data_IF_185821360236
#
_entry.id   IF_185821360236
#
_cell.length_a   1.000
_cell.length_b   1.000
_cell.length_c   1.000
_cell.angle_alpha   90.00
_cell.angle_beta   90.00
_cell.angle_gamma   90.00
#
_symmetry.space_group_name_H-M   'P 1'
#
loop_
_entity.id
_entity.type
_entity.pdbx_description
1 polymer ?
#
# COMPACT_ATOMS: atom_id res chain seq x y z
N UNK A 1 0.31 64.57 -86.16
CA UNK A 1 -0.24 63.48 -85.13
C UNK A 1 0.85 63.03 -84.16
N UNK A 2 1.92 62.74 -85.27
CA UNK A 2 3.15 61.87 -84.34
C UNK A 2 3.97 62.47 -83.03
N UNK A 3 3.60 63.41 -83.15
CA UNK A 3 4.37 64.36 -81.79
C UNK A 3 3.24 64.51 -80.41
N UNK A 4 2.12 64.30 -80.64
CA UNK A 4 1.24 63.21 -79.36
C UNK A 4 1.16 62.46 -79.15
N UNK A 5 1.41 61.39 -80.38
CA UNK A 5 2.03 59.90 -79.49
C UNK A 5 3.69 59.79 -79.07
N UNK A 6 4.19 60.60 -79.40
CA UNK A 6 5.78 60.49 -78.71
C UNK A 6 5.48 61.20 -77.25
N UNK A 7 4.43 62.49 -77.33
CA UNK A 7 4.36 63.06 -75.68
C UNK A 7 4.06 62.33 -74.75
N UNK A 8 2.86 61.65 -75.30
CA UNK A 8 2.22 60.09 -74.23
C UNK A 8 2.91 59.28 -74.39
N UNK A 9 3.64 58.67 -75.17
CA UNK A 9 4.63 57.62 -74.52
C UNK A 9 5.77 57.88 -73.47
N UNK A 10 6.43 59.47 -73.59
CA UNK A 10 7.34 59.84 -72.56
C UNK A 10 6.71 59.96 -70.93
N UNK A 11 5.24 60.38 -71.64
CA UNK A 11 4.69 60.62 -69.86
C UNK A 11 4.79 59.32 -69.31
N UNK A 12 4.10 58.30 -70.12
CA UNK A 12 4.11 56.47 -69.61
C UNK A 12 5.15 56.16 -69.03
N UNK A 13 6.74 56.25 -70.11
CA UNK A 13 7.98 56.38 -69.58
C UNK A 13 8.14 57.18 -68.42
N UNK A 14 7.61 58.29 -68.12
CA UNK A 14 8.21 59.03 -66.92
C UNK A 14 7.68 58.29 -65.58
N UNK A 15 6.42 57.81 -66.03
CA UNK A 15 5.61 57.17 -64.53
C UNK A 15 6.29 55.79 -64.56
N UNK A 16 7.09 55.08 -65.57
CA UNK A 16 7.63 53.64 -65.36
C UNK A 16 9.01 54.27 -64.65
N UNK A 17 8.98 55.01 -63.81
CA UNK A 17 10.77 55.20 -63.12
C UNK A 17 10.78 54.17 -62.55
N UNK A 18 12.57 53.68 -62.70
CA UNK A 18 12.65 52.41 -62.12
C UNK A 18 13.55 52.98 -60.82
N UNK A 19 12.80 52.55 -59.96
CA UNK A 19 13.17 52.32 -58.79
C UNK A 19 12.89 53.61 -57.59
N UNK A 20 11.25 53.42 -57.11
CA UNK A 20 10.85 53.30 -55.91
C UNK A 20 11.93 51.51 -55.49
N UNK A 21 12.07 51.99 -54.52
CA UNK A 21 12.92 50.37 -53.49
C UNK A 21 11.77 49.96 -53.29
N UNK A 22 11.71 49.06 -54.34
CA UNK A 22 10.36 48.22 -53.98
C UNK A 22 10.99 47.28 -52.40
N UNK A 23 10.49 47.83 -51.68
CA UNK A 23 10.74 47.51 -50.43
C UNK A 23 10.37 45.89 -50.75
N UNK A 24 11.26 44.91 -50.03
CA UNK A 24 10.77 43.11 -50.39
C UNK A 24 10.03 42.76 -49.42
N UNK A 25 9.02 42.69 -49.75
CA UNK A 25 7.58 42.45 -48.59
C UNK A 25 7.70 40.86 -48.38
N UNK A 26 8.06 40.30 -46.63
CA UNK A 26 7.21 39.25 -46.77
C UNK A 26 6.37 39.09 -46.13
N UNK A 27 5.79 38.01 -45.79
CA UNK A 27 4.81 37.25 -45.15
C UNK A 27 5.17 37.10 -43.69
N UNK A 28 4.46 37.63 -42.90
CA UNK A 28 4.96 37.34 -40.96
C UNK A 28 5.05 35.80 -40.85
N UNK A 29 5.30 35.70 -39.69
CA UNK A 29 5.38 34.29 -39.33
C UNK A 29 6.84 33.72 -38.49
N UNK A 30 7.13 32.54 -38.36
CA UNK A 30 8.59 32.40 -37.74
C UNK A 30 9.60 33.04 -38.67
N UNK A 31 11.02 33.51 -37.68
CA UNK A 31 11.80 34.31 -38.43
C UNK A 31 13.19 33.31 -38.94
N UNK A 32 12.73 31.85 -38.73
CA UNK A 32 13.48 31.10 -39.35
C UNK A 32 12.81 30.99 -41.09
N UNK A 33 11.86 31.08 -41.38
CA UNK A 33 10.76 30.82 -42.35
C UNK A 33 10.76 32.46 -43.96
N UNK A 34 11.54 33.89 -42.66
CA UNK A 34 11.96 34.99 -43.79
C UNK A 34 12.83 34.95 -44.25
N UNK A 35 12.72 35.40 -45.40
CA UNK A 35 14.06 35.01 -46.71
C UNK A 35 14.86 36.35 -46.59
N UNK A 36 16.07 36.37 -46.71
CA UNK A 36 17.06 37.35 -46.79
C UNK A 36 17.06 38.49 -47.03
N UNK A 37 17.20 39.59 -46.51
CA UNK A 37 16.72 40.70 -47.03
C UNK A 37 15.35 41.57 -46.97
N UNK A 38 14.53 40.97 -46.21
CA UNK A 38 13.10 41.20 -45.82
C UNK A 38 13.03 43.23 -44.96
N UNK A 39 12.53 43.96 -45.99
CA UNK A 39 11.95 45.28 -45.30
C UNK A 39 10.85 45.41 -44.32
N UNK A 40 9.82 44.99 -45.12
CA UNK A 40 8.41 44.87 -45.06
C UNK A 40 8.03 43.90 -44.42
N UNK A 41 7.30 43.65 -43.48
CA UNK A 41 6.28 42.42 -43.30
C UNK A 41 5.06 42.67 -43.03
N UNK A 42 4.27 41.38 -43.54
CA UNK A 42 3.01 41.85 -43.77
C UNK A 42 2.27 40.45 -43.40
N UNK A 43 0.56 40.68 -42.95
CA UNK A 43 0.41 39.76 -43.14
C UNK A 43 -0.15 38.82 -41.32
N UNK A 44 0.57 38.15 -41.38
CA UNK A 44 1.22 37.25 -40.24
C UNK A 44 1.92 38.21 -38.80
N UNK A 45 1.63 38.31 -37.40
CA UNK A 45 2.46 39.07 -36.61
C UNK A 45 3.97 38.15 -36.35
N UNK A 46 5.15 38.86 -36.50
CA UNK A 46 6.49 38.28 -36.67
C UNK A 46 6.64 37.57 -35.17
N UNK A 47 6.81 36.24 -35.28
CA UNK A 47 7.42 35.03 -34.35
C UNK A 47 8.86 34.81 -34.22
N UNK A 48 9.35 34.94 -32.74
CA UNK A 48 10.22 34.83 -32.47
C UNK A 48 10.21 34.25 -30.98
N UNK A 49 10.60 32.65 -31.18
CA UNK A 49 10.33 31.75 -30.68
C UNK A 49 11.38 30.65 -30.59
N UNK A 50 11.50 30.18 -29.24
CA UNK A 50 12.57 28.69 -28.92
C UNK A 50 13.77 29.17 -29.10
N UNK A 51 14.43 30.49 -29.29
CA UNK A 51 15.76 30.95 -29.21
C UNK A 51 16.10 30.68 -27.65
N UNK A 52 17.46 29.94 -27.84
CA UNK A 52 18.74 29.44 -26.28
C UNK A 52 19.75 30.55 -26.40
N UNK A 53 19.86 31.37 -27.30
CA UNK A 53 21.08 32.36 -27.46
C UNK A 53 20.65 33.78 -27.64
N UNK A 54 21.21 34.71 -27.22
CA UNK A 54 20.85 36.58 -27.07
C UNK A 54 20.87 35.97 -29.34
N UNK A 55 20.00 37.19 -29.85
CA UNK A 55 19.67 37.12 -31.32
C UNK A 55 20.60 38.33 -31.83
N UNK A 56 21.71 38.59 -32.00
CA UNK A 56 22.68 39.32 -32.56
C UNK A 56 22.69 39.52 -33.96
N UNK A 57 22.82 40.49 -34.35
CA UNK A 57 22.87 41.08 -36.44
C UNK A 57 24.45 40.40 -36.56
N UNK A 58 24.77 39.30 -35.96
CA UNK A 58 25.55 38.41 -36.27
C UNK A 58 25.12 37.67 -36.36
N UNK A 59 23.94 36.81 -36.01
CA UNK A 59 23.36 35.33 -36.76
C UNK A 59 22.43 35.74 -37.13
N UNK A 60 22.58 34.37 -38.02
CA UNK A 60 21.53 34.16 -39.15
C UNK A 60 20.38 34.86 -39.11
N UNK A 61 19.82 34.63 -37.93
CA UNK A 61 18.42 34.84 -37.90
C UNK A 61 18.17 36.73 -37.61
N UNK A 62 19.65 37.23 -36.79
CA UNK A 62 19.20 38.36 -36.31
C UNK A 62 19.82 39.38 -37.59
N UNK A 63 20.63 38.36 -38.67
CA UNK A 63 20.49 38.95 -40.34
C UNK A 63 19.65 39.71 -40.94
N UNK A 64 18.31 38.61 -40.71
CA UNK A 64 17.20 38.46 -41.41
C UNK A 64 16.50 39.28 -40.62
N UNK A 65 16.55 39.79 -39.38
CA UNK A 65 15.84 40.29 -38.60
C UNK A 65 16.66 42.02 -38.91
N UNK A 66 17.60 42.68 -39.12
CA UNK A 66 18.03 43.42 -39.22
C UNK A 66 17.87 44.74 -40.15
N UNK A 67 17.26 43.88 -41.15
CA UNK A 67 16.89 44.50 -42.38
C UNK A 67 15.41 45.14 -42.84
N UNK A 68 14.55 44.53 -41.50
CA UNK A 68 13.72 44.98 -41.69
C UNK A 68 13.01 46.20 -41.15
N UNK A 69 12.18 47.29 -41.77
CA UNK A 69 11.57 48.66 -41.55
C UNK A 69 10.53 48.69 -41.22
N UNK A 70 9.84 47.72 -41.73
CA UNK A 70 8.47 48.15 -41.44
C UNK A 70 7.88 46.28 -40.86
N UNK A 71 6.38 45.93 -39.86
CA UNK A 71 6.07 45.22 -39.42
C UNK A 71 4.49 45.87 -39.24
N UNK A 72 4.03 45.32 -40.05
CA UNK A 72 1.95 46.03 -40.24
C UNK A 72 1.57 45.00 -39.01
N UNK A 73 1.80 44.11 -38.34
CA UNK A 73 0.91 42.90 -37.63
C UNK A 73 1.84 42.78 -36.13
N UNK A 74 2.71 42.97 -35.72
CA UNK A 74 2.84 43.31 -34.61
C UNK A 74 4.33 41.96 -34.32
N UNK A 75 4.52 42.28 -33.38
CA UNK A 75 5.46 41.23 -33.02
C UNK A 75 5.58 40.36 -31.77
N UNK A 76 5.68 38.91 -31.56
CA UNK A 76 5.45 37.97 -30.87
C UNK A 76 6.94 37.38 -30.18
N UNK A 77 7.14 37.75 -29.00
CA UNK A 77 8.53 36.86 -28.62
C UNK A 77 7.67 35.96 -27.49
N UNK A 78 8.46 34.55 -28.12
CA UNK A 78 7.49 33.34 -27.25
C UNK A 78 9.01 32.57 -26.72
N UNK A 79 8.88 32.01 -25.75
CA UNK A 79 9.55 30.86 -25.33
C UNK A 79 10.77 31.07 -25.58
N UNK A 80 11.23 31.99 -25.42
CA UNK A 80 12.87 32.00 -25.70
C UNK A 80 13.72 32.86 -24.21
N UNK A 81 15.14 32.48 -24.24
CA UNK A 81 16.03 32.45 -23.00
C UNK A 81 17.00 33.74 -23.23
N UNK A 82 17.45 34.54 -24.59
CA UNK A 82 18.14 35.31 -24.73
C UNK A 82 17.65 36.18 -23.49
N UNK A 83 19.10 37.20 -23.04
CA UNK A 83 19.04 37.62 -22.38
C UNK A 83 18.34 39.66 -22.40
N UNK A 84 18.64 39.88 -24.05
CA UNK A 84 18.68 41.17 -24.75
C UNK A 84 18.05 40.98 -25.95
N UNK A 85 17.08 41.43 -26.30
CA UNK A 85 16.62 41.82 -27.60
C UNK A 85 16.78 42.91 -28.31
N UNK A 86 17.77 42.78 -29.32
CA UNK A 86 18.41 44.04 -30.37
C UNK A 86 18.23 43.68 -32.19
N UNK A 87 17.46 42.65 -32.52
CA UNK A 87 18.04 42.53 -33.70
C UNK A 87 16.72 43.10 -34.79
N UNK A 88 16.43 43.44 -33.96
CA UNK A 88 15.32 44.73 -35.27
C UNK A 88 16.01 46.18 -35.06
N UNK A 89 17.52 46.10 -35.72
CA UNK A 89 18.15 47.35 -35.93
C UNK A 89 17.26 48.93 -36.59
N UNK A 90 16.85 47.86 -37.81
CA UNK A 90 16.40 48.78 -38.88
C UNK A 90 14.91 49.04 -38.93
N UNK A 91 13.96 48.67 -37.58
CA UNK A 91 12.92 48.91 -37.83
C UNK A 91 12.27 50.24 -37.39
N UNK A 92 11.27 51.25 -38.26
CA UNK A 92 11.34 52.48 -38.44
C UNK A 92 9.68 52.18 -37.81
N UNK A 93 8.74 51.41 -38.50
CA UNK A 93 7.23 51.85 -38.09
C UNK A 93 6.80 49.73 -37.71
N UNK A 94 6.34 50.31 -36.66
CA UNK A 94 5.36 49.04 -36.45
C UNK A 94 4.11 49.29 -35.95
N UNK A 95 3.10 48.45 -36.78
CA UNK A 95 1.72 48.99 -36.23
C UNK A 95 1.19 47.21 -36.57
N UNK A 96 -0.12 47.15 -35.79
CA UNK A 96 -1.22 46.26 -35.79
C UNK A 96 -2.52 46.44 -36.49
N UNK A 97 -2.85 45.53 -37.45
CA UNK A 97 -4.37 45.91 -38.37
C UNK A 97 -5.35 45.53 -37.38
N UNK A 98 -5.30 44.38 -36.60
CA UNK A 98 -5.99 43.91 -35.97
C UNK A 98 -6.19 44.28 -34.24
N UNK A 99 -6.92 43.44 -33.65
CA UNK A 99 -7.25 43.95 -32.35
C UNK A 99 -6.53 43.05 -31.58
N UNK A 100 -4.77 42.78 -32.09
CA UNK A 100 -3.94 42.31 -31.09
C UNK A 100 -3.27 43.05 -30.64
N UNK A 101 -2.34 42.67 -29.68
CA UNK A 101 -1.38 43.69 -29.33
C UNK A 101 -0.23 43.94 -30.17
N UNK A 102 0.12 45.38 -30.08
CA UNK A 102 1.35 45.26 -30.87
C UNK A 102 2.61 45.07 -30.48
N UNK A 103 2.77 44.04 -29.38
CA UNK A 103 4.09 43.59 -28.80
C UNK A 103 3.68 42.55 -27.86
N UNK A 104 3.83 41.21 -28.00
CA UNK A 104 3.52 39.96 -27.24
C UNK A 104 4.72 39.24 -26.49
N UNK A 105 4.73 39.32 -25.53
CA UNK A 105 5.86 38.86 -24.87
C UNK A 105 5.09 38.01 -23.53
N UNK A 106 5.66 36.50 -24.33
CA UNK A 106 5.54 35.39 -23.72
C UNK A 106 6.38 34.09 -22.91
N UNK A 107 6.45 34.14 -22.03
CA UNK A 107 7.44 32.74 -21.32
C UNK A 107 8.58 32.90 -21.67
N UNK A 108 9.46 34.54 -21.37
CA UNK A 108 10.43 34.64 -22.04
C UNK A 108 11.49 34.96 -20.30
N UNK A 109 11.76 33.95 -19.68
CA UNK A 109 12.03 33.97 -18.47
C UNK A 109 13.43 34.81 -18.20
N UNK A 110 14.28 35.15 -19.18
CA UNK A 110 15.62 35.25 -19.03
C UNK A 110 15.69 37.06 -19.51
N UNK A 111 14.60 37.50 -20.26
CA UNK A 111 14.31 38.85 -20.77
C UNK A 111 14.95 40.19 -19.70
N UNK A 112 15.56 40.66 -20.16
CA UNK A 112 16.07 41.52 -19.07
C UNK A 112 15.90 43.11 -20.00
N UNK A 113 16.09 42.95 -21.46
CA UNK A 113 16.65 44.05 -22.24
C UNK A 113 15.83 44.09 -23.68
N UNK A 114 15.11 44.89 -23.91
CA UNK A 114 14.23 45.71 -25.44
C UNK A 114 14.36 46.60 -26.06
N UNK A 115 15.09 46.46 -26.84
CA UNK A 115 15.59 47.82 -27.85
C UNK A 115 15.41 47.65 -29.10
N UNK A 116 14.62 48.94 -29.79
CA UNK A 116 14.58 49.35 -30.61
C UNK A 116 15.04 50.68 -31.58
N UNK A 117 16.33 50.46 -31.80
CA UNK A 117 17.00 51.94 -31.61
C UNK A 117 16.58 53.09 -32.88
N UNK A 118 15.90 52.58 -34.39
CA UNK A 118 15.34 53.01 -34.91
C UNK A 118 13.89 53.38 -35.43
N UNK A 119 13.15 52.69 -34.07
CA UNK A 119 11.95 53.09 -34.25
C UNK A 119 10.93 54.04 -33.91
N UNK A 120 10.52 54.86 -34.89
CA UNK A 120 9.61 56.23 -34.61
C UNK A 120 8.36 56.58 -35.16
N UNK A 121 7.53 55.00 -35.06
CA UNK A 121 5.89 55.44 -35.47
C UNK A 121 5.60 53.49 -34.76
N UNK A 122 4.69 54.10 -33.59
CA UNK A 122 3.68 52.47 -33.37
C UNK A 122 2.01 53.28 -33.30
N UNK A 123 1.86 52.19 -34.08
CA UNK A 123 0.43 52.58 -34.75
C UNK A 123 -0.29 51.16 -34.36
N UNK A 124 -0.83 50.95 -33.20
CA UNK A 124 -1.59 50.00 -32.69
C UNK A 124 -3.51 50.29 -31.69
N UNK A 125 -3.81 48.95 -31.71
CA UNK A 125 -5.12 49.11 -30.22
C UNK A 125 -4.35 48.89 -29.16
N UNK A 126 -5.26 49.11 -28.16
CA UNK A 126 -4.82 48.89 -26.59
C UNK A 126 -5.04 47.25 -26.49
N UNK A 127 -4.75 46.80 -25.82
CA UNK A 127 -3.36 47.27 -25.31
C UNK A 127 -1.98 46.79 -25.97
N UNK A 128 -1.34 48.39 -26.25
CA UNK A 128 0.03 47.92 -26.78
C UNK A 128 0.98 47.19 -26.59
N UNK A 129 1.38 46.62 -25.24
CA UNK A 129 2.24 45.31 -25.06
C UNK A 129 1.32 44.31 -24.43
N UNK A 130 1.71 43.51 -24.35
CA UNK A 130 1.39 42.08 -23.36
C UNK A 130 2.63 41.35 -22.99
N UNK A 131 2.18 41.03 -21.69
CA UNK A 131 3.18 40.18 -21.11
C UNK A 131 2.29 38.79 -20.25
N UNK A 132 2.94 37.78 -20.50
CA UNK A 132 2.25 36.36 -20.57
C UNK A 132 3.28 35.24 -19.91
N UNK A 133 3.57 35.63 -18.27
CA UNK A 133 4.11 34.36 -17.83
C UNK A 133 5.71 34.89 -18.18
N UNK A 134 5.68 36.44 -18.53
CA UNK A 134 7.64 37.13 -18.54
C UNK A 134 7.78 37.58 -17.70
N UNK A 135 8.96 37.23 -17.37
CA UNK A 135 10.52 38.14 -16.46
C UNK A 135 10.46 39.60 -16.94
N UNK A 136 10.16 40.24 -17.97
CA UNK A 136 10.88 41.79 -17.98
C UNK A 136 10.22 42.79 -17.75
N UNK A 137 8.21 42.48 -16.78
CA UNK A 137 7.79 43.68 -16.31
C UNK A 137 8.38 43.32 -15.05
N UNK A 138 9.40 42.11 -14.31
CA UNK A 138 9.68 42.23 -12.84
C UNK A 138 11.40 43.07 -13.10
N UNK A 139 11.84 43.17 -14.78
CA UNK A 139 13.66 44.33 -14.95
C UNK A 139 13.21 45.40 -14.99
N UNK A 140 12.31 45.47 -15.66
CA UNK A 140 11.78 46.88 -15.91
C UNK A 140 11.54 47.66 -14.05
N UNK A 141 11.21 46.97 -13.05
CA UNK A 141 10.84 47.30 -11.94
C UNK A 141 12.62 47.90 -11.12
N UNK A 142 13.65 46.44 -11.35
CA UNK A 142 14.84 46.13 -10.82
C UNK A 142 15.59 47.14 -11.59
N UNK A 143 15.27 47.26 -12.71
CA UNK A 143 16.98 48.01 -13.45
C UNK A 143 15.99 49.47 -14.40
N UNK A 144 16.56 50.80 -14.09
CA UNK A 144 16.14 51.54 -14.70
C UNK A 144 16.57 51.48 -16.00
N UNK A 145 17.36 51.24 -16.41
CA UNK A 145 17.45 50.73 -18.03
C UNK A 145 16.70 50.05 -18.65
N UNK A 146 16.31 48.67 -18.17
CA UNK A 146 14.64 48.40 -18.77
C UNK A 146 13.87 48.97 -18.78
N UNK A 147 13.62 49.90 -17.98
CA UNK A 147 12.36 51.04 -17.76
C UNK A 147 12.25 52.10 -18.93
N UNK A 148 13.81 52.38 -18.66
CA UNK A 148 14.22 54.09 -20.17
C UNK A 148 13.58 53.07 -21.33
N UNK A 149 14.22 51.70 -21.84
CA UNK A 149 13.89 51.29 -22.88
C UNK A 149 12.33 50.54 -23.00
N UNK A 150 11.33 50.60 -22.50
CA UNK A 150 10.31 50.40 -22.22
C UNK A 150 9.67 52.11 -22.25
N UNK A 151 9.75 52.88 -21.81
CA UNK A 151 9.57 54.52 -21.78
C UNK A 151 9.86 54.62 -22.62
N UNK A 152 10.95 54.81 -24.08
CA UNK A 152 11.31 55.01 -25.07
C UNK A 152 10.19 54.37 -26.40
N UNK A 153 10.05 53.36 -26.02
CA UNK A 153 9.35 52.29 -26.36
C UNK A 153 7.55 53.16 -26.36
N UNK A 154 7.15 53.52 -25.51
CA UNK A 154 6.07 54.15 -25.22
C UNK A 154 5.71 55.56 -25.82
N UNK A 155 6.97 56.37 -25.96
CA UNK A 155 7.00 57.25 -26.00
C UNK A 155 7.07 57.67 -27.93
N UNK A 156 7.26 56.62 -28.40
CA UNK A 156 7.05 56.53 -29.88
C UNK A 156 6.08 56.30 -30.15
N UNK A 157 4.96 55.89 -29.33
CA UNK A 157 3.90 55.73 -30.00
C UNK A 157 2.96 56.96 -30.09
N UNK A 158 2.90 58.42 -29.79
CA UNK A 158 2.59 59.45 -29.81
C UNK A 158 1.77 60.12 -29.05
N UNK A 159 1.47 61.15 -29.33
CA UNK A 159 0.26 62.06 -28.76
C UNK A 159 -1.23 61.19 -28.85
N UNK A 160 -1.32 60.59 -30.13
CA UNK A 160 -2.43 59.53 -30.16
C UNK A 160 -3.20 58.96 -28.74
N UNK A 161 -2.50 58.39 -27.31
CA UNK A 161 -2.78 57.90 -26.73
C UNK A 161 -2.96 58.42 -25.75
N UNK A 162 -3.70 58.72 -24.70
CA UNK A 162 -3.47 59.27 -23.36
C UNK A 162 -2.48 58.54 -22.42
N UNK A 163 -1.29 59.23 -22.18
CA UNK A 163 -0.24 58.60 -21.28
C UNK A 163 -0.62 58.15 -19.68
N UNK A 164 -1.47 58.42 -19.78
CA UNK A 164 -2.29 58.10 -18.10
C UNK A 164 -3.20 57.38 -17.86
N UNK A 165 -3.85 56.23 -19.37
CA UNK A 165 -4.67 55.10 -19.37
C UNK A 165 -4.10 54.10 -19.14
N UNK A 166 -4.83 53.78 -18.05
CA UNK A 166 -4.57 52.36 -17.40
C UNK A 166 -4.35 50.70 -18.51
N UNK A 167 -4.40 50.78 -19.95
CA UNK A 167 -4.71 50.10 -20.75
C UNK A 167 -3.14 49.91 -21.66
N UNK A 168 -2.22 50.53 -21.21
CA UNK A 168 -1.38 50.52 -22.25
C UNK A 168 -0.50 49.05 -22.02
N UNK A 169 -0.73 48.32 -21.23
CA UNK A 169 0.04 47.39 -21.30
C UNK A 169 -0.73 46.07 -20.40
N UNK A 170 -0.60 45.17 -20.47
CA UNK A 170 -2.25 43.86 -19.79
C UNK A 170 -0.79 42.87 -19.80
N UNK A 171 -0.87 42.65 -18.24
CA UNK A 171 0.09 41.80 -17.46
C UNK A 171 -1.14 40.13 -16.98
N UNK A 172 -0.68 39.11 -17.89
CA UNK A 172 -1.08 37.98 -17.66
C UNK A 172 0.24 37.25 -16.80
N UNK A 173 0.15 37.19 -15.30
CA UNK A 173 1.00 36.34 -14.55
C UNK A 173 -0.60 35.13 -14.79
N UNK A 174 0.31 34.16 -15.08
CA UNK A 174 -0.09 32.62 -14.83
C UNK A 174 -0.26 33.09 -13.12
N UNK A 175 -1.33 33.37 -12.59
CA UNK A 175 -1.65 32.69 -11.00
C UNK A 175 -1.05 31.69 -10.79
N UNK A 176 0.01 30.67 -10.31
CA UNK A 176 0.63 29.57 -10.39
C UNK A 176 -0.69 28.72 -10.23
N UNK A 177 -0.71 28.13 -10.90
CA UNK A 177 -1.72 26.97 -10.77
C UNK A 177 -0.90 26.03 -9.20
N UNK A 178 -1.56 26.43 -8.82
CA UNK A 178 -1.17 25.28 -8.00
C UNK A 178 -0.72 24.04 -8.50
N UNK A 179 0.20 23.66 -8.20
CA UNK A 179 0.58 22.18 -8.80
C UNK A 179 -0.58 21.36 -8.39
N UNK A 180 -1.42 20.67 -9.13
CA UNK A 180 -2.87 20.20 -8.79
C UNK A 180 -2.72 20.06 -7.11
N UNK A 181 -3.19 19.98 -6.43
CA UNK A 181 -3.06 19.38 -5.00
C UNK A 181 -4.07 18.49 -5.25
N UNK A 182 -4.62 17.52 -5.85
CA UNK A 182 -4.70 15.97 -6.11
C UNK A 182 -3.76 14.95 -6.01
N UNK A 183 -2.54 15.71 -5.87
CA UNK A 183 -1.38 14.38 -5.63
C UNK A 183 -1.71 14.22 -3.81
N UNK A 184 -1.60 15.55 -3.54
CA UNK A 184 -1.80 15.60 -1.79
C UNK A 184 -3.19 14.65 -1.33
N UNK A 185 -3.94 14.40 -2.02
CA UNK A 185 -5.33 14.16 -1.92
C UNK A 185 -4.95 12.53 -2.38
N UNK A 186 -4.54 12.16 -3.41
CA UNK A 186 -3.98 10.31 -3.78
C UNK A 186 -3.27 10.25 -2.59
N UNK A 187 -2.31 11.26 -2.36
CA UNK A 187 -1.40 10.24 -1.29
C UNK A 187 -1.93 10.28 0.05
N UNK A 188 -2.72 11.43 1.06
CA UNK A 188 -3.60 10.89 1.63
C UNK A 188 -4.90 9.98 1.84
N UNK A 189 -5.51 9.92 0.78
CA UNK A 189 -6.36 8.55 0.42
C UNK A 189 -5.94 7.55 0.57
N UNK A 190 -4.23 7.34 0.58
CA UNK A 190 -3.89 5.65 0.14
C UNK A 190 -3.12 5.52 1.83
N UNK A 191 -2.26 6.29 1.85
CA UNK A 191 -2.24 6.44 3.52
C UNK A 191 -3.83 6.56 4.69
N UNK A 192 -5.16 6.84 4.29
CA UNK A 192 -5.76 6.50 5.29
C UNK A 192 -6.82 4.97 5.15
N UNK A 193 -6.17 4.75 3.69
CA UNK A 193 -7.29 3.22 3.27
C UNK A 193 -6.03 2.38 4.01
N UNK A 194 -5.04 2.69 4.08
CA UNK A 194 -3.74 1.71 4.32
C UNK A 194 -4.17 1.68 6.45
N UNK A 195 -3.70 2.75 7.10
CA UNK A 195 -4.89 2.96 8.02
C UNK A 195 -5.96 2.42 8.52
N UNK A 196 -7.23 1.76 7.49
CA UNK A 196 -8.21 1.55 8.24
C UNK A 196 -7.97 0.06 7.94
N UNK A 197 -7.10 -0.67 6.91
CA UNK A 197 -7.08 -1.74 6.79
C UNK A 197 -5.98 -2.64 8.07
N UNK A 198 -5.27 -1.77 8.58
CA UNK A 198 -4.61 -2.28 9.61
C UNK A 198 -5.26 -2.27 11.15
N UNK A 199 -6.22 -1.00 10.83
CA UNK A 199 -6.90 -1.30 12.00
C UNK A 199 -8.19 -2.32 11.93
N UNK A 200 -8.47 -2.91 10.98
CA UNK A 200 -9.58 -4.00 10.60
C UNK A 200 -8.70 -5.52 11.16
N UNK A 201 -7.51 -5.37 10.73
CA UNK A 201 -6.54 -6.42 11.09
C UNK A 201 -6.12 -6.56 12.71
N UNK A 202 -5.91 -5.83 12.79
CA UNK A 202 -5.71 -5.98 14.29
C UNK A 202 -6.53 -6.40 15.03
N UNK A 203 -8.65 -5.54 14.90
CA UNK A 203 -9.44 -6.01 15.18
C UNK A 203 -9.97 -7.37 15.27
N UNK A 204 -9.62 -8.39 13.93
CA UNK A 204 -9.68 -9.19 13.61
C UNK A 204 -9.01 -10.07 14.31
N UNK A 205 -7.79 -10.04 14.24
CA UNK A 205 -6.46 -10.52 15.27
C UNK A 205 -6.99 -10.72 16.89
N UNK A 206 -7.54 -9.81 17.08
CA UNK A 206 -8.17 -9.72 18.70
C UNK A 206 -9.46 -10.67 18.85
N UNK A 207 -10.10 -10.76 17.80
CA UNK A 207 -11.22 -11.58 17.27
C UNK A 207 -10.98 -13.12 17.82
N UNK A 208 -10.06 -13.18 16.64
CA UNK A 208 -9.63 -14.70 16.65
C UNK A 208 -8.70 -15.14 18.03
N UNK A 209 -7.53 -14.49 18.54
CA UNK A 209 -7.15 -14.79 19.44
C UNK A 209 -8.18 -15.23 20.92
N UNK A 210 -9.25 -14.32 21.08
CA UNK A 210 -10.35 -14.75 21.70
C UNK A 210 -10.54 -15.80 21.48
N UNK A 211 -11.34 -15.73 20.50
CA UNK A 211 -12.19 -17.23 20.30
C UNK A 211 -11.36 -18.54 20.16
N UNK A 212 -9.54 -18.31 20.12
CA UNK A 212 -8.40 -19.23 20.24
C UNK A 212 -8.46 -19.82 21.70
N UNK A 213 -8.34 -18.86 21.94
CA UNK A 213 -8.30 -18.82 23.68
C UNK A 213 -9.28 -19.63 24.47
N UNK A 214 -10.52 -19.53 24.07
CA UNK A 214 -11.93 -20.18 24.47
C UNK A 214 -11.81 -21.20 23.80
N UNK A 215 -11.58 -21.86 22.85
CA UNK A 215 -11.47 -22.90 22.22
C UNK A 215 -10.27 -24.08 22.98
N UNK A 216 -9.13 -23.63 23.32
CA UNK A 216 -8.32 -24.07 23.79
C UNK A 216 -8.36 -24.02 25.72
N UNK A 217 -9.47 -23.31 26.00
CA UNK A 217 -9.77 -23.47 27.66
C UNK A 217 -10.60 -24.75 27.49
N UNK A 218 -11.50 -24.73 26.58
CA UNK A 218 -12.74 -26.04 26.42
C UNK A 218 -11.73 -26.89 26.13
N UNK A 219 -11.06 -27.46 25.93
CA UNK A 219 -10.44 -28.61 25.46
C UNK A 219 -9.47 -28.59 26.80
N UNK A 220 -8.81 -28.07 27.49
CA UNK A 220 -8.26 -27.96 28.69
C UNK A 220 -9.67 -28.20 29.68
N UNK A 221 -10.55 -27.99 29.97
CA UNK A 221 -11.48 -28.25 30.77
C UNK A 221 -11.96 -29.51 30.64
N UNK A 222 -12.02 -29.91 29.03
CA UNK A 222 -12.55 -31.72 28.49
C UNK A 222 -11.72 -32.54 29.17
N UNK A 223 -10.09 -32.38 28.93
CA UNK A 223 -9.28 -32.95 29.49
C UNK A 223 -9.10 -32.85 30.71
N UNK A 224 -9.40 -32.47 31.76
CA UNK A 224 -9.24 -32.62 32.94
C UNK A 224 -10.45 -33.17 33.25
N UNK A 225 -11.55 -32.89 32.75
CA UNK A 225 -13.17 -33.52 33.41
C UNK A 225 -12.64 -34.83 32.93
N UNK A 226 -11.90 -36.01 32.25
CA UNK A 226 -12.04 -36.93 31.39
C UNK A 226 -10.81 -37.56 32.23
N UNK A 227 -9.97 -36.88 33.05
CA UNK A 227 -8.52 -37.18 34.04
C UNK A 227 -9.57 -37.33 35.23
N UNK A 228 -10.38 -36.43 35.45
CA UNK A 228 -11.31 -36.79 36.77
C UNK A 228 -12.03 -38.17 37.13
N UNK A 229 -12.52 -37.75 35.72
CA UNK A 229 -13.70 -39.31 35.24
C UNK A 229 -12.68 -40.89 35.54
N UNK A 230 -11.52 -40.20 34.87
CA UNK A 230 -11.04 -41.80 34.98
C UNK A 230 -10.45 -42.10 36.27
N UNK A 231 -9.92 -41.31 37.64
CA UNK A 231 -9.66 -40.81 38.58
C UNK A 231 -11.13 -41.91 39.59
N UNK A 232 -12.22 -40.69 39.22
CA UNK A 232 -13.01 -41.69 40.09
C UNK A 232 -13.20 -43.28 39.67
N UNK A 233 -13.53 -43.40 38.63
CA UNK A 233 -13.53 -44.90 37.88
C UNK A 233 -13.06 -45.46 38.80
N UNK A 234 -11.54 -45.10 39.24
CA UNK A 234 -10.40 -46.06 39.93
C UNK A 234 -10.66 -45.54 41.28
N UNK A 235 -11.05 -44.96 41.89
CA UNK A 235 -11.67 -44.75 43.41
C UNK A 235 -12.94 -45.67 43.49
N UNK A 236 -13.59 -45.58 42.56
CA UNK A 236 -14.98 -46.72 42.76
C UNK A 236 -14.15 -48.42 41.98
N UNK A 237 -13.62 -48.45 41.74
CA UNK A 237 -13.05 -49.96 41.54
C UNK A 237 -12.66 -50.15 43.33
N UNK A 238 -11.31 -49.33 43.59
CA UNK A 238 -10.69 -49.37 44.86
C UNK A 238 -11.72 -49.92 46.14
N UNK A 239 -13.25 -49.00 46.06
CA UNK A 239 -14.05 -48.98 46.94
C UNK A 239 -15.00 -50.43 47.33
N UNK A 240 -14.92 -50.85 45.90
CA UNK A 240 -15.35 -51.81 45.33
C UNK A 240 -14.29 -53.25 46.04
N UNK A 241 -13.49 -53.23 45.73
CA UNK A 241 -12.20 -53.69 45.93
C UNK A 241 -11.99 -54.17 47.51
N UNK A 242 -12.15 -52.98 48.31
CA UNK A 242 -12.41 -52.52 49.93
C UNK A 242 -13.82 -53.49 50.47
N UNK A 243 -14.80 -52.91 49.75
CA UNK A 243 -15.75 -54.08 50.27
C UNK A 243 -15.73 -55.36 49.87
N UNK A 244 -15.22 -55.69 48.77
CA UNK A 244 -14.94 -57.17 48.38
C UNK A 244 -13.91 -58.06 49.72
N UNK A 245 -12.83 -57.00 49.99
CA UNK A 245 -11.93 -57.46 51.28
C UNK A 245 -12.22 -57.56 52.65
N UNK A 246 -13.46 -56.41 53.07
CA UNK A 246 -14.03 -56.86 54.24
C UNK A 246 -14.99 -57.80 54.01
N UNK A 247 -15.86 -58.06 53.10
CA UNK A 247 -16.52 -59.42 53.14
C UNK A 247 -16.02 -60.45 53.61
N UNK A 248 -14.37 -60.97 52.93
CA UNK A 248 -13.66 -62.19 52.66
C UNK A 248 -13.11 -62.17 53.87
N UNK A 249 -12.96 -61.15 54.59
CA UNK A 249 -12.42 -60.74 55.70
C UNK A 249 -13.39 -61.39 57.04
N UNK A 250 -15.10 -60.87 56.98
CA UNK A 250 -15.94 -61.36 57.41
C UNK A 250 -16.40 -62.56 57.26
N UNK A 251 -16.72 -63.28 55.96
CA UNK A 251 -16.76 -64.61 55.70
C UNK A 251 -15.49 -65.41 56.58
N UNK A 252 -13.92 -64.70 56.44
CA UNK A 252 -12.99 -65.82 56.88
C UNK A 252 -13.59 -65.87 58.49
N UNK A 253 -13.68 -64.79 58.87
CA UNK A 253 -13.94 -64.60 60.67
C UNK A 253 -15.68 -65.69 61.14
N UNK A 254 -16.19 -65.69 60.37
CA UNK A 254 -17.59 -66.48 60.71
C UNK A 254 -17.13 -67.67 60.36
N UNK A 255 -16.55 -68.30 59.72
CA UNK A 255 -15.64 -69.55 59.62
C UNK A 255 -14.98 -69.98 60.40
N UNK A 256 -13.80 -69.04 61.30
CA UNK A 256 -13.17 -69.31 62.08
C UNK A 256 -13.53 -69.44 63.38
N UNK A 257 -14.87 -68.90 63.51
CA UNK A 257 -15.95 -68.76 64.87
C UNK A 257 -16.22 -70.11 64.58
N UNK A 258 -17.29 -70.51 63.61
CA UNK A 258 -17.76 -71.88 62.91
C UNK A 258 -17.00 -72.88 63.63
N UNK A 259 -15.41 -72.90 63.13
CA UNK A 259 -14.57 -74.05 63.33
C UNK A 259 -14.37 -73.81 64.77
N UNK A 260 -14.15 -73.02 65.41
CA UNK A 260 -14.06 -72.57 66.84
C UNK A 260 -14.85 -73.56 67.54
N UNK A 261 -16.01 -73.24 67.53
CA UNK A 261 -17.25 -73.73 68.13
C UNK A 261 -17.21 -75.41 67.49
N UNK A 262 -16.97 -76.09 66.32
CA UNK A 262 -16.96 -77.62 66.01
C UNK A 262 -15.71 -78.28 66.72
N UNK A 263 -14.75 -77.02 67.10
CA UNK A 263 -13.75 -77.79 67.48
C UNK A 263 -13.96 -77.51 69.33
N UNK A 264 -14.48 -76.96 69.77
CA UNK A 264 -14.81 -76.61 71.19
C UNK A 264 -15.74 -77.76 71.51
N UNK A 265 -16.87 -78.13 70.57
CA UNK A 265 -17.67 -79.40 70.90
C UNK A 265 -17.25 -80.90 71.33
N UNK A 266 -16.22 -81.21 70.21
CA UNK A 266 -15.69 -82.23 69.88
C UNK A 266 -14.19 -82.66 70.24
N UNK A 267 -13.90 -82.42 71.94
CA UNK A 267 -12.66 -82.81 71.72
C UNK A 267 -11.90 -84.32 71.81
N UNK A 268 -12.41 -84.90 70.72
CA UNK A 268 -11.74 -86.71 70.81
C UNK A 268 -11.85 -87.19 68.98
N UNK A 269 -10.42 -87.06 68.33
CA UNK A 269 -10.28 -87.58 67.67
C UNK A 269 -10.95 -89.00 67.50
N UNK A 270 -12.35 -88.95 66.57
CA UNK A 270 -13.00 -90.38 65.95
C UNK A 270 -11.61 -90.71 65.05
N UNK A 271 -10.92 -92.06 65.34
CA UNK A 271 -10.30 -92.86 64.62
C UNK A 271 -11.02 -92.94 62.90
N UNK A 272 -10.00 -92.00 61.75
CA UNK A 272 -10.81 -92.36 60.68
C UNK A 272 -11.17 -90.79 60.46
N UNK A 273 -11.47 -89.38 60.97
CA UNK A 273 -11.13 -88.00 61.46
C UNK A 273 -10.10 -87.28 60.22
N UNK A 274 -8.61 -88.25 60.96
CA UNK A 274 -7.86 -87.36 60.41
C UNK A 274 -7.46 -87.48 58.67
N UNK A 275 -8.32 -88.02 58.38
CA UNK A 275 -7.85 -88.70 56.72
C UNK A 275 -9.08 -87.28 56.09
N UNK A 276 -10.30 -87.28 56.75
CA UNK A 276 -11.01 -86.45 56.07
C UNK A 276 -10.25 -84.83 56.66
N UNK A 277 -9.84 -84.52 57.59
CA UNK A 277 -8.89 -83.31 57.81
C UNK A 277 -8.12 -83.11 56.83
N UNK A 278 -7.26 -84.41 56.25
CA UNK A 278 -6.30 -83.86 55.72
C UNK A 278 -6.64 -83.72 54.30
N UNK A 279 -7.87 -84.27 53.72
CA UNK A 279 -8.21 -84.32 52.32
C UNK A 279 -9.02 -82.72 52.27
N UNK A 280 -9.52 -82.01 53.34
CA UNK A 280 -10.12 -80.97 53.20
C UNK A 280 -9.16 -79.90 52.98
N UNK A 281 -7.67 -79.94 54.16
CA UNK A 281 -6.40 -79.03 53.57
C UNK A 281 -5.63 -79.24 52.19
N UNK A 282 -5.92 -80.43 51.77
CA UNK A 282 -5.44 -80.92 50.73
C UNK A 282 -6.36 -79.88 49.46
N UNK A 283 -8.02 -80.16 49.72
CA UNK A 283 -8.75 -79.26 49.12
C UNK A 283 -8.74 -77.59 49.01
N UNK A 284 -8.50 -77.03 50.67
CA UNK A 284 -7.62 -75.80 50.63
C UNK A 284 -6.37 -75.43 50.10
N UNK A 285 -5.35 -76.31 50.01
CA UNK A 285 -4.12 -76.30 49.44
C UNK A 285 -4.56 -75.75 47.78
N UNK A 286 -5.69 -76.54 47.34
CA UNK A 286 -5.80 -76.72 45.64
C UNK A 286 -6.21 -75.65 45.45
N UNK A 287 -7.23 -75.35 46.03
CA UNK A 287 -7.99 -73.76 46.04
C UNK A 287 -7.19 -72.35 46.21
N UNK A 288 -6.31 -72.80 46.88
CA UNK A 288 -4.87 -71.38 47.40
C UNK A 288 -3.86 -71.19 46.24
N UNK A 289 -3.87 -72.65 45.57
CA UNK A 289 -3.07 -73.12 44.70
C UNK A 289 -3.79 -72.24 43.12
N UNK A 290 -5.07 -72.42 42.97
CA UNK A 290 -5.55 -71.85 41.94
C UNK A 290 -6.43 -70.51 41.73
N UNK A 291 -6.40 -69.92 43.30
CA UNK A 291 -6.09 -68.66 43.12
C UNK A 291 -4.78 -67.84 42.40
N UNK A 292 -3.97 -68.67 43.23
CA UNK A 292 -2.69 -68.34 43.39
C UNK A 292 -2.56 -67.99 41.59
N UNK A 293 -2.64 -68.97 41.04
CA UNK A 293 -2.54 -68.86 39.36
C UNK A 293 -3.23 -68.43 38.76
N UNK A 294 -4.84 -68.20 38.96
CA UNK A 294 -5.51 -66.94 38.44
C UNK A 294 -4.82 -65.71 38.47
N UNK A 295 -4.51 -65.14 39.80
CA UNK A 295 -4.48 -63.76 39.86
C UNK A 295 -2.80 -63.64 39.10
N UNK A 296 -1.69 -64.52 38.56
CA UNK A 296 -0.67 -64.92 37.76
C UNK A 296 -1.26 -64.64 36.74
N UNK A 297 -2.36 -64.70 35.92
CA UNK A 297 -3.41 -65.25 34.49
C UNK A 297 -3.47 -63.60 34.59
N UNK A 298 -4.00 -63.19 35.77
CA UNK A 298 -4.59 -62.07 35.21
C UNK A 298 -3.73 -60.95 35.06
N UNK A 299 -2.49 -60.89 36.32
CA UNK A 299 -1.32 -59.70 35.87
C UNK A 299 -0.87 -59.88 34.65
N UNK A 300 -0.34 -61.20 33.97
CA UNK A 300 -0.03 -61.62 32.79
C UNK A 300 -0.66 -61.08 31.84
N UNK A 301 -2.65 -61.14 31.65
CA UNK A 301 -2.90 -60.43 30.91
C UNK A 301 -2.95 -58.94 30.63
N UNK A 302 -3.02 -58.27 31.90
CA UNK A 302 -3.01 -56.95 32.16
C UNK A 302 -1.58 -56.64 31.58
N UNK A 303 -0.93 -57.41 31.73
CA UNK A 303 0.68 -56.64 31.46
C UNK A 303 0.88 -56.79 29.03
N UNK A 304 0.63 -58.06 29.21
CA UNK A 304 0.22 -58.20 27.65
C UNK A 304 -0.68 -57.06 27.00
N UNK A 305 -2.03 -56.61 27.67
CA UNK A 305 -2.77 -55.28 27.16
C UNK A 305 -1.79 -53.91 27.16
N UNK A 306 -0.94 -54.01 28.14
CA UNK A 306 -0.20 -52.86 28.49
C UNK A 306 1.04 -52.57 27.23
N UNK A 307 1.24 -53.58 26.90
CA UNK A 307 2.32 -53.79 26.03
C UNK A 307 1.94 -53.19 24.84
N UNK A 308 0.37 -54.19 23.87
CA UNK A 308 -0.09 -54.13 23.01
C UNK A 308 -0.51 -52.61 22.88
N UNK A 309 -1.14 -52.07 23.78
CA UNK A 309 -1.48 -50.25 24.02
C UNK A 309 0.09 -49.59 23.26
N UNK A 310 0.96 -50.22 24.38
CA UNK A 310 1.93 -49.46 24.06
C UNK A 310 2.73 -49.59 22.31
N UNK A 311 2.99 -50.66 21.84
CA UNK A 311 2.75 -50.87 20.34
C UNK A 311 1.85 -49.75 19.54
N UNK A 312 1.03 -49.68 19.85
CA UNK A 312 -0.40 -49.18 19.13
C UNK A 312 0.00 -47.82 19.12
N UNK A 313 0.70 -47.35 20.09
CA UNK A 313 1.01 -45.81 20.43
C UNK A 313 1.54 -46.07 19.61
N UNK A 314 2.90 -46.49 19.20
CA UNK A 314 4.28 -46.55 18.71
C UNK A 314 4.02 -46.67 16.89
N UNK A 315 3.28 -47.19 16.90
CA UNK A 315 3.18 -47.32 15.59
C UNK A 315 2.53 -45.99 14.71
N UNK A 316 1.10 -45.39 15.64
CA UNK A 316 0.29 -44.59 15.07
C UNK A 316 1.17 -43.40 15.24
N UNK A 317 2.29 -43.39 16.14
CA UNK A 317 3.10 -42.16 16.02
C UNK A 317 4.05 -42.18 15.00
N UNK A 318 5.27 -43.33 14.07
CA UNK A 318 5.34 -43.55 12.97
C UNK A 318 4.97 -43.48 12.54
N UNK A 319 3.40 -43.31 11.47
CA UNK A 319 2.67 -43.47 10.75
C UNK A 319 2.23 -41.64 9.97
N UNK A 320 2.75 -41.06 11.55
CA UNK A 320 1.87 -39.44 11.65
C UNK A 320 3.45 -39.00 11.41
N UNK A 321 4.23 -39.31 11.71
CA UNK A 321 5.74 -39.29 11.10
C UNK A 321 6.13 -38.96 9.46
N UNK A 322 5.31 -40.28 9.51
CA UNK A 322 5.92 -40.67 7.65
C UNK A 322 5.12 -39.60 7.05
N UNK A 323 3.92 -39.79 7.21
CA UNK A 323 2.92 -38.57 6.47
C UNK A 323 3.16 -37.29 6.57
N UNK A 324 3.86 -36.55 7.75
CA UNK A 324 4.16 -35.49 7.82
C UNK A 324 5.49 -35.66 7.00
N UNK A 325 6.62 -35.88 6.61
CA UNK A 325 7.65 -36.44 5.97
C UNK A 325 6.92 -36.42 4.16
N UNK A 326 6.08 -37.46 3.69
CA UNK A 326 5.43 -37.26 2.65
C UNK A 326 4.84 -35.72 2.30
N UNK A 327 4.33 -35.21 3.51
CA UNK A 327 3.53 -33.95 3.13
C UNK A 327 4.56 -32.40 2.84
N UNK A 328 5.99 -32.90 3.11
CA UNK A 328 6.79 -32.01 3.22
C UNK A 328 8.05 -32.21 2.06
N UNK A 329 7.78 -33.28 1.27
CA UNK A 329 8.72 -33.74 0.64
C UNK A 329 7.53 -33.40 -0.45
N UNK A 330 6.09 -33.86 -0.67
CA UNK A 330 5.26 -33.10 -1.84
C UNK A 330 5.37 -31.25 -2.18
N UNK A 331 5.50 -30.92 -1.15
CA UNK A 331 5.70 -29.23 -0.52
C UNK A 331 7.36 -28.85 -1.16
N UNK A 332 7.92 -29.37 -1.53
CA UNK A 332 9.39 -29.28 -1.86
C UNK A 332 9.54 -30.20 -3.62
N UNK A 333 8.63 -30.76 -3.77
CA UNK A 333 8.48 -31.20 -5.24
C UNK A 333 7.99 -30.28 -5.87
N UNK A 334 6.69 -29.61 -5.21
CA UNK A 334 5.51 -28.80 -6.14
C UNK A 334 6.08 -27.25 -5.66
N UNK A 335 7.42 -27.32 -5.00
CA UNK A 335 7.57 -25.37 -5.27
C UNK A 335 7.99 -25.29 -6.69
N UNK A 336 7.54 -24.59 -7.16
CA UNK A 336 7.88 -24.23 -9.01
C UNK A 336 8.89 -23.67 -9.15
N UNK A 337 9.80 -24.25 -10.09
CA UNK A 337 11.58 -23.53 -10.35
C UNK A 337 10.96 -22.61 -11.14
N UNK A 338 10.71 -21.46 -10.17
CA UNK A 338 10.79 -20.18 -10.88
C UNK A 338 11.40 -18.80 -9.89
N UNK A 339 12.35 -19.27 -9.60
CA UNK A 339 13.52 -18.52 -9.51
C UNK A 339 14.93 -18.02 -10.35
N UNK A 340 14.97 -19.02 -11.09
CA UNK A 340 16.62 -18.83 -12.14
C UNK A 340 16.47 -18.61 -13.53
N UNK A 341 15.04 -18.26 -14.33
CA UNK A 341 14.64 -17.82 -15.63
C UNK A 341 13.66 -16.44 -16.01
N UNK A 342 13.47 -15.94 -14.33
CA UNK A 342 13.18 -13.99 -14.79
C UNK A 342 14.46 -13.23 -14.74
N UNK A 343 15.49 -13.45 -14.91
CA UNK A 343 16.28 -12.05 -14.76
C UNK A 343 16.90 -11.71 -15.98
N UNK A 344 17.08 -13.10 -16.85
CA UNK A 344 17.31 -12.98 -18.56
C UNK A 344 15.89 -12.38 -19.65
N UNK A 345 15.00 -12.28 -19.22
CA UNK A 345 14.03 -12.15 -20.06
C UNK A 345 13.05 -10.16 -19.61
N UNK A 346 13.39 -9.44 -18.85
CA UNK A 346 13.06 -8.36 -18.28
C UNK A 346 13.91 -6.82 -19.05
N UNK A 347 15.00 -7.20 -19.79
CA UNK A 347 15.77 -6.58 -20.38
C UNK A 347 15.99 -6.38 -21.68
N UNK A 348 14.58 -6.81 -22.39
CA UNK A 348 14.78 -6.92 -24.06
C UNK A 348 13.15 -6.53 -24.36
N UNK A 349 12.61 -6.50 -23.49
CA UNK A 349 11.15 -6.26 -23.89
C UNK A 349 10.93 -4.59 -23.26
N UNK A 350 11.51 -3.35 -23.19
CA UNK A 350 11.56 -2.12 -22.92
C UNK A 350 11.76 -1.65 -24.04
N UNK A 351 11.58 -1.72 -25.76
CA UNK A 351 12.31 -0.56 -26.51
C UNK A 351 11.17 -1.05 -27.69
N UNK A 352 9.63 -1.46 -27.48
CA UNK A 352 8.94 -1.36 -28.66
C UNK A 352 7.15 -1.62 -28.09
N UNK A 353 7.06 -0.41 -27.59
CA UNK A 353 5.58 -0.13 -27.54
C UNK A 353 5.33 1.43 -26.99
N UNK A 354 5.25 2.29 -28.17
CA UNK A 354 5.74 3.55 -28.00
C UNK A 354 4.92 4.38 -29.10
N UNK A 355 3.72 3.41 -29.27
CA UNK A 355 2.86 3.83 -30.79
C UNK A 355 1.60 2.49 -30.38
N UNK A 356 0.56 2.88 -30.21
CA UNK A 356 -0.01 4.13 -31.25
C UNK A 356 -1.58 4.84 -30.22
N UNK A 357 -1.34 5.70 -30.58
CA UNK A 357 -2.63 6.52 -30.09
C UNK A 357 -4.15 6.28 -30.91
N UNK A 358 -4.90 6.37 -30.03
CA UNK A 358 -6.31 6.82 -30.42
C UNK A 358 -7.88 5.49 -30.66
N UNK A 359 -8.38 5.49 -30.19
CA UNK A 359 -9.99 5.97 -30.73
C UNK A 359 -11.32 5.48 -29.74
N UNK A 360 -11.72 6.21 -29.62
CA UNK A 360 -13.40 6.08 -29.37
C UNK A 360 -14.37 4.90 -28.19
N UNK A 361 -14.86 5.84 -26.97
CA UNK A 361 -16.97 5.80 -26.49
C UNK A 361 -17.26 4.46 -26.11
N UNK A 362 -17.40 4.38 -25.10
CA UNK A 362 -18.70 4.94 -23.99
C UNK A 362 -19.87 4.27 -24.84
N UNK A 363 -20.64 3.41 -24.01
CA UNK A 363 -20.88 2.93 -22.58
C UNK A 363 -21.92 1.76 -22.15
N UNK A 364 -22.17 1.18 -21.23
CA UNK A 364 -23.34 0.67 -20.58
C UNK A 364 -23.65 -0.99 -20.94
N UNK A 365 -23.69 -1.61 -20.24
CA UNK A 365 -25.09 -2.32 -19.64
C UNK A 365 -24.62 -3.00 -18.61
N UNK A 366 -25.69 -3.13 -17.65
CA UNK A 366 -26.11 -3.80 -16.28
C UNK A 366 -26.44 -5.62 -16.87
N UNK A 367 -26.25 -5.87 -15.59
CA UNK A 367 -27.28 -7.32 -15.02
C UNK A 367 -26.19 -7.65 -13.94
N UNK A 368 -27.12 -7.99 -12.64
CA UNK A 368 -27.36 -9.02 -12.21
C UNK A 368 -26.66 -10.32 -11.45
N UNK A 369 -26.80 -10.10 -10.24
CA UNK A 369 -27.07 -11.42 -9.61
C UNK A 369 -27.34 -11.40 -7.75
N UNK A 370 -28.36 -11.49 -7.21
CA UNK A 370 -28.50 -12.13 -6.52
C UNK A 370 -28.55 -12.11 -4.84
N UNK A 371 -29.16 -11.96 -4.09
CA UNK A 371 -30.63 -12.37 -3.34
C UNK A 371 -29.65 -13.56 -2.48
N UNK A 372 -29.89 -13.23 -0.68
CA UNK A 372 -29.70 -14.00 0.35
C UNK A 372 -30.59 -13.71 1.37
N UNK A 373 -31.75 -14.11 1.74
CA UNK A 373 -32.58 -14.44 3.06
C UNK A 373 -32.22 -14.84 4.16
N UNK A 374 -31.87 -14.16 5.31
CA UNK A 374 -32.09 -15.19 6.46
C UNK A 374 -32.77 -14.53 7.14
N UNK A 375 -33.64 -14.86 8.11
CA UNK A 375 -34.39 -14.97 9.10
C UNK A 375 -34.33 -14.24 10.26
N UNK A 376 -35.12 -13.08 11.07
CA UNK A 376 -35.21 -12.77 12.30
C UNK A 376 -35.54 -14.12 12.99
N UNK A 377 -34.59 -14.26 14.00
CA UNK A 377 -34.90 -15.12 15.14
C UNK A 377 -35.11 -14.17 16.63
N UNK A 378 -36.29 -14.58 17.01
CA UNK A 378 -36.27 -13.15 18.42
C UNK A 378 -36.24 -14.49 19.03
N UNK A 379 -35.69 -14.32 20.27
CA UNK A 379 -35.23 -14.83 21.30
C UNK A 379 -35.81 -13.96 22.78
N UNK A 380 -36.39 -14.35 23.43
CA UNK A 380 -37.42 -13.90 24.94
C UNK A 380 -36.00 -13.59 25.82
N UNK A 381 -36.18 -13.29 26.65
CA UNK A 381 -35.38 -12.98 28.14
C UNK A 381 -35.81 -13.62 28.99
N UNK A 382 -35.01 -14.65 29.40
CA UNK A 382 -34.76 -15.77 30.71
C UNK A 382 -33.80 -15.51 31.93
N UNK A 383 -34.09 -14.43 33.07
CA UNK A 383 -33.43 -13.79 33.69
C UNK A 383 -33.20 -15.08 34.67
N UNK A 384 -31.66 -14.98 35.26
CA UNK A 384 -31.55 -15.46 36.22
C UNK A 384 -30.34 -15.14 36.68
N UNK A 385 -30.28 -14.08 37.70
CA UNK A 385 -28.79 -13.54 38.84
C UNK A 385 -28.83 -14.72 39.65
N UNK A 386 -27.44 -15.03 39.38
CA UNK A 386 -26.35 -15.20 40.61
C UNK A 386 -25.51 -14.22 41.04
N UNK A 387 -26.23 -13.81 42.20
CA UNK A 387 -25.23 -12.45 43.01
C UNK A 387 -24.39 -13.30 43.75
N UNK A 388 -23.28 -13.13 43.38
CA UNK A 388 -21.86 -13.69 44.75
C UNK A 388 -21.56 -12.78 45.68
N UNK A 389 -22.21 -12.91 46.72
CA UNK A 389 -22.07 -11.48 48.13
C UNK A 389 -20.45 -11.89 48.00
N UNK A 390 -20.09 -10.55 48.62
CA UNK A 390 -18.70 -9.80 48.66
C UNK A 390 -17.49 -10.90 49.75
N UNK A 391 -16.76 -11.01 49.48
CA UNK A 391 -15.47 -11.03 50.50
C UNK A 391 -14.48 -10.17 50.50
N UNK A 392 -14.41 -9.28 51.34
CA UNK A 392 -13.63 -7.89 52.06
C UNK A 392 -12.35 -7.76 51.36
N UNK A 393 -11.99 -7.07 50.63
CA UNK A 393 -10.54 -6.79 51.15
C UNK A 393 -9.66 -6.26 52.04
N UNK A 394 -8.44 -6.51 52.17
CA UNK A 394 -7.68 -6.50 53.31
C UNK A 394 -6.48 -6.54 53.26
N UNK A 395 -5.71 -5.26 53.03
CA UNK A 395 -4.03 -5.02 52.72
C UNK A 395 -3.22 -5.98 53.58
N UNK A 396 -2.15 -5.66 53.10
CA UNK A 396 -0.53 -5.58 53.88
C UNK A 396 0.31 -6.46 54.05
N UNK A 397 1.19 -6.55 53.28
CA UNK A 397 2.66 -6.94 53.74
C UNK A 397 2.80 -7.69 55.24
N UNK A 398 3.29 -8.92 55.19
CA UNK A 398 4.66 -9.16 55.81
C UNK A 398 5.61 -10.19 55.38
N UNK A 399 6.65 -10.10 55.06
CA UNK A 399 7.83 -10.87 54.55
C UNK A 399 8.16 -11.60 55.62
N UNK A 400 7.76 -13.08 55.60
CA UNK A 400 8.51 -13.68 56.48
C UNK A 400 9.40 -15.04 55.78
N UNK A 401 10.44 -15.11 56.44
CA UNK A 401 11.44 -16.06 55.53
C UNK A 401 11.23 -17.37 55.69
N UNK A 402 11.27 -18.26 54.76
CA UNK A 402 11.18 -19.76 55.04
C UNK A 402 12.53 -20.62 55.64
N UNK A 403 12.37 -21.06 57.05
CA UNK A 403 13.48 -22.57 57.23
C UNK A 403 13.23 -23.24 56.69
N UNK A 404 13.79 -24.15 55.80
CA UNK A 404 14.11 -25.81 55.70
C UNK A 404 13.80 -26.66 56.86
N UNK A 405 12.87 -27.64 56.76
CA UNK A 405 13.12 -28.58 57.95
C UNK A 405 14.04 -29.43 57.19
N UNK A 406 15.40 -30.07 58.27
CA UNK A 406 16.33 -30.67 58.05
C UNK A 406 15.54 -32.33 58.56
N UNK A 407 15.27 -33.25 57.30
CA UNK A 407 15.03 -35.01 57.78
C UNK A 407 16.13 -35.11 58.07
N UNK A 408 16.31 -35.81 59.31
CA UNK A 408 17.15 -36.82 60.41
C UNK A 408 17.43 -38.12 59.81
N UNK A 409 17.55 -39.27 59.04
CA UNK A 409 17.71 -40.56 59.10
C UNK A 409 17.55 -41.53 59.48
N UNK A 410 15.83 -42.13 60.14
CA UNK A 410 16.15 -43.17 61.11
C UNK A 410 16.72 -44.36 60.29
N UNK A 411 17.56 -45.37 60.62
CA UNK A 411 18.40 -46.33 60.75
C UNK A 411 17.34 -47.67 60.46
N UNK A 412 17.76 -48.97 60.28
CA UNK A 412 16.84 -49.77 59.34
C UNK A 412 16.78 -50.98 60.35
N UNK A 413 16.30 -51.50 60.22
CA UNK A 413 16.06 -52.98 60.41
C UNK A 413 15.78 -54.22 59.25
N UNK A 414 16.99 -54.95 59.10
CA UNK A 414 17.12 -55.72 57.99
C UNK A 414 15.86 -57.12 58.33
N UNK A 415 15.67 -57.13 56.75
CA UNK A 415 14.82 -58.73 56.27
C UNK A 415 15.38 -59.88 56.82
N UNK A 416 14.21 -60.75 57.21
CA UNK A 416 14.32 -62.48 56.76
C UNK A 416 13.12 -62.74 55.81
#
# INVERSE_FOLDING_TARGET
MNLLLIYSFFHVLKFVRPGSPLFKICYGGKVEDLPMGCEEVIGFPLVISDYFYDIDAKSEDGRKLSTIQRITNGIVLRDNNFKRFSALTSLEYLAVLSSEPLLKLERNHQLMSLEFKSLRVINGTMPLVTFWNDNYPIEMRRSNRAFQEFQSLLATAGHAIDPCSANYFDFHSMQEESAPTHWYFVLAGSFGSLAIAMIADVHWYMAFQRRWERQLLKLEIEREAKQLNIELEKSNLYDEWRMDCIKIADEKHAWMNDFARRTQDDPYHAPGEEKKWADERRKLRKIEKDLKMRKRETMKRAEKMKEAELKKKKESSKSKEEDKNKKKEVKIKSAPKTSAKKSAKKSAKKEQKKSEKKVKEVPEKAQKSKKEKSDKFVFEEGSRRVEYTDVPSLEKEKTVSVEQPTIDPVEGIPFR
#
